data_IF_362192230455
#
_entry.id   IF_362192230455
#
_cell.length_a   1.000
_cell.length_b   1.000
_cell.length_c   1.000
_cell.angle_alpha   90.00
_cell.angle_beta   90.00
_cell.angle_gamma   90.00
#
_symmetry.space_group_name_H-M   'P 1'
#
loop_
_entity.id
_entity.type
_entity.pdbx_description
1 polymer ?
#
# COMPACT_ATOMS: atom_id res chain seq x y z
N UNK A 1 -10.83 -6.72 2.09
CA UNK A 1 -11.59 -6.62 0.90
C UNK A 1 -10.36 -7.33 0.09
N UNK A 2 -11.04 -8.53 -0.60
CA UNK A 2 -10.12 -9.83 -1.16
C UNK A 2 -10.51 -9.87 -3.08
N UNK A 3 -8.99 -9.59 -3.73
CA UNK A 3 -9.67 -9.96 -5.28
C UNK A 3 -8.84 -10.54 -5.57
N UNK A 4 -9.20 -11.64 -6.60
CA UNK A 4 -7.87 -11.93 -7.66
C UNK A 4 -7.86 -11.28 -8.99
N UNK A 5 -7.08 -10.39 -9.62
CA UNK A 5 -7.03 -9.36 -9.91
C UNK A 5 -5.85 -9.49 -11.52
N UNK A 6 -6.17 -9.50 -13.10
CA UNK A 6 -5.14 -9.68 -13.89
C UNK A 6 -4.52 -8.30 -14.07
N UNK A 7 -3.23 -8.16 -13.08
CA UNK A 7 -2.57 -7.43 -13.58
C UNK A 7 -1.14 -7.89 -12.62
N UNK A 8 -0.10 -7.52 -12.82
CA UNK A 8 1.17 -7.79 -12.47
C UNK A 8 1.01 -7.29 -11.14
N UNK A 9 1.50 -8.48 -10.27
CA UNK A 9 1.61 -7.78 -8.81
C UNK A 9 2.74 -6.84 -8.31
N UNK A 10 3.79 -6.53 -9.22
CA UNK A 10 5.07 -5.28 -8.93
C UNK A 10 3.97 -3.87 -9.69
N UNK A 11 2.94 -3.69 -10.04
CA UNK A 11 2.32 -2.86 -10.09
C UNK A 11 1.76 -2.35 -9.20
N UNK A 12 0.81 -2.79 -8.93
CA UNK A 12 0.11 -2.47 -7.36
C UNK A 12 1.08 -2.20 -6.45
N UNK A 13 1.86 -2.47 -6.05
CA UNK A 13 3.61 -2.87 -5.10
C UNK A 13 3.82 -1.39 -5.33
N UNK A 14 4.17 -0.93 -7.19
CA UNK A 14 4.51 0.03 -7.01
C UNK A 14 3.96 1.65 -6.91
N UNK A 15 2.67 1.19 -6.58
CA UNK A 15 1.37 2.47 -6.57
C UNK A 15 1.18 2.33 -4.78
N UNK A 16 1.35 1.27 -4.02
CA UNK A 16 1.61 1.34 -2.54
C UNK A 16 3.16 2.04 -2.07
N UNK A 17 3.80 1.88 -3.23
CA UNK A 17 5.30 2.07 -2.74
C UNK A 17 5.82 3.96 -2.80
N UNK A 18 4.87 4.18 -3.73
CA UNK A 18 5.24 5.75 -4.04
C UNK A 18 4.39 6.96 -3.89
N UNK A 19 4.54 7.09 -2.57
CA UNK A 19 3.40 8.34 -1.44
C UNK A 19 3.42 9.48 -2.25
N UNK A 20 4.33 10.21 -3.29
CA UNK A 20 3.96 11.27 -3.83
C UNK A 20 2.50 11.36 -4.77
N UNK A 21 1.78 9.78 -5.15
CA UNK A 21 0.81 9.70 -6.33
C UNK A 21 -0.24 9.44 -5.20
N UNK A 22 -0.46 9.43 -4.06
CA UNK A 22 -1.66 8.58 -3.30
C UNK A 22 -2.73 9.73 -3.75
N UNK A 23 -2.75 10.88 -4.27
CA UNK A 23 -3.91 11.80 -4.66
C UNK A 23 -4.29 11.22 -5.75
N UNK A 24 -3.91 9.84 -6.31
CA UNK A 24 -4.27 9.80 -7.94
C UNK A 24 -5.01 8.73 -7.58
N UNK A 25 -5.18 8.28 -6.47
CA UNK A 25 -5.85 7.01 -5.78
C UNK A 25 -6.14 6.56 -4.97
N UNK A 26 -6.20 6.92 -3.65
CA UNK A 26 -6.17 7.19 -2.46
C UNK A 26 -7.63 8.23 -2.23
N UNK A 27 -8.96 7.47 -2.11
CA UNK A 27 -9.86 8.49 -2.15
C UNK A 27 -9.18 9.39 -1.08
N UNK A 28 -10.41 10.88 -1.11
CA UNK A 28 -9.50 12.37 -0.58
C UNK A 28 -8.46 12.42 -0.14
N UNK A 29 -7.71 12.22 -0.80
CA UNK A 29 -6.42 12.43 -0.38
C UNK A 29 -5.85 13.53 -1.36
N UNK A 30 -5.44 14.83 -0.82
CA UNK A 30 -5.30 16.21 -1.12
C UNK A 30 -3.60 16.21 -1.62
N UNK A 31 -2.76 15.58 -0.94
CA UNK A 31 -1.35 15.66 -0.72
C UNK A 31 -0.62 14.20 -0.40
N UNK A 32 0.73 13.62 -1.03
CA UNK A 32 1.04 12.37 -0.51
C UNK A 32 2.52 12.79 -0.89
N UNK A 33 3.29 12.28 0.14
CA UNK A 33 5.18 12.47 0.20
C UNK A 33 5.63 11.25 0.64
N UNK A 34 7.07 11.35 0.25
CA UNK A 34 8.36 10.85 0.86
C UNK A 34 8.45 11.98 1.87
N UNK A 35 8.56 11.53 3.22
CA UNK A 35 9.23 12.41 4.33
C UNK A 35 10.33 12.09 4.83
N UNK A 36 10.57 10.46 4.79
CA UNK A 36 12.26 9.82 5.04
C UNK A 36 12.26 8.48 4.33
N UNK A 37 13.11 8.22 4.36
CA UNK A 37 13.46 6.90 3.62
C UNK A 37 14.81 6.13 4.38
N UNK A 38 14.47 5.41 5.30
CA UNK A 38 14.90 4.39 6.38
C UNK A 38 15.76 2.97 5.62
N UNK A 39 15.28 2.21 5.08
CA UNK A 39 15.75 1.42 4.55
C UNK A 39 14.75 1.07 2.92
N UNK A 40 15.74 0.52 2.35
CA UNK A 40 15.14 0.04 0.99
C UNK A 40 13.49 -0.34 0.72
N UNK A 41 12.98 -0.74 1.60
CA UNK A 41 11.45 -1.38 1.88
C UNK A 41 10.92 -0.78 2.45
N UNK A 42 11.41 0.51 3.52
CA UNK A 42 11.09 0.75 5.05
C UNK A 42 10.82 2.69 4.71
N UNK A 43 10.05 2.99 4.59
CA UNK A 43 9.67 4.66 4.18
C UNK A 43 8.72 5.18 5.61
N UNK A 44 8.97 6.27 5.15
CA UNK A 44 8.43 7.38 6.16
C UNK A 44 7.52 8.55 5.35
N UNK A 45 6.01 8.18 5.45
CA UNK A 45 5.10 8.98 4.75
C UNK A 45 4.53 10.36 5.36
N UNK A 46 3.83 10.39 4.34
CA UNK A 46 2.94 11.65 4.86
C UNK A 46 1.45 11.81 4.10
N UNK A 47 0.57 11.63 4.24
CA UNK A 47 -0.55 11.75 3.72
C UNK A 47 -1.53 13.32 4.34
N UNK A 48 -2.00 14.35 3.74
CA UNK A 48 -3.27 15.02 3.78
C UNK A 48 -3.91 14.16 3.41
N UNK A 49 -5.37 14.49 3.87
CA UNK A 49 -7.10 14.06 3.28
C UNK A 49 -7.61 15.51 3.52
N UNK A 50 -8.55 15.71 2.19
CA UNK A 50 -9.18 16.47 2.21
C UNK A 50 -10.64 16.09 1.70
N UNK A 51 -11.69 16.03 3.03
CA UNK A 51 -13.19 15.13 3.22
C UNK A 51 -13.95 16.48 3.04
N UNK A 52 -15.31 16.58 2.05
CA UNK A 52 -15.86 17.49 2.22
C UNK A 52 -16.61 17.28 3.30
N UNK A 53 -17.15 19.19 3.73
CA UNK A 53 -17.76 19.82 4.97
C UNK A 53 -17.33 19.41 5.81
N UNK A 54 -15.58 19.11 6.33
CA UNK A 54 -14.77 18.70 6.98
C UNK A 54 -13.25 19.17 7.22
N UNK A 55 -12.60 19.58 8.82
CA UNK A 55 -11.66 19.86 8.41
C UNK A 55 -10.51 18.91 7.91
N UNK A 56 -9.12 19.56 6.96
CA UNK A 56 -8.49 18.57 7.02
C UNK A 56 -8.01 17.77 7.80
N UNK A 57 -7.36 16.08 7.16
CA UNK A 57 -6.66 15.43 8.18
C UNK A 57 -5.70 15.37 7.46
N UNK A 58 -4.10 15.13 8.75
CA UNK A 58 -3.01 14.80 8.74
C UNK A 58 -2.42 13.30 8.94
N UNK A 59 -1.83 12.91 8.24
CA UNK A 59 -1.00 11.57 9.17
C UNK A 59 0.33 11.20 8.52
N UNK A 60 1.14 11.47 9.76
CA UNK A 60 2.24 11.12 9.86
C UNK A 60 2.77 8.82 9.74
N UNK A 61 3.02 8.67 9.23
CA UNK A 61 3.04 6.89 8.87
C UNK A 61 4.35 6.65 8.47
N UNK A 62 4.79 5.26 8.96
CA UNK A 62 5.77 4.13 8.79
C UNK A 62 5.19 3.74 7.87
N UNK A 63 5.76 3.04 6.82
CA UNK A 63 5.15 1.73 5.57
C UNK A 63 6.50 0.88 6.07
N UNK A 64 6.02 -0.41 6.01
CA UNK A 64 7.50 -1.25 5.20
C UNK A 64 6.77 -2.43 4.72
N UNK A 65 7.75 -3.05 3.32
CA UNK A 65 7.05 -3.86 2.86
C UNK A 65 8.46 -5.05 3.20
N UNK A 66 7.67 -6.58 3.13
CA UNK A 66 8.00 -7.67 3.89
C UNK A 66 7.85 -8.50 2.57
N UNK A 67 9.26 -9.26 1.96
CA UNK A 67 8.55 -10.70 0.85
C UNK A 67 8.57 -11.73 1.90
N UNK A 68 7.63 -12.64 2.02
CA UNK A 68 6.99 -13.22 2.68
C UNK A 68 7.08 -14.62 1.29
N UNK A 69 7.26 -14.37 0.65
CA UNK A 69 7.27 -15.98 -0.66
C UNK A 69 8.06 -17.08 0.02
N UNK A 70 8.53 -17.15 0.90
CA UNK A 70 9.12 -18.34 1.04
C UNK A 70 8.13 -19.11 2.01
N UNK A 71 7.64 -18.57 3.08
CA UNK A 71 6.95 -18.66 3.89
C UNK A 71 5.12 -18.42 3.77
N UNK A 72 4.57 -17.65 3.25
CA UNK A 72 3.24 -17.45 2.55
C UNK A 72 3.01 -17.28 1.58
N UNK A 73 4.14 -17.59 0.33
CA UNK A 73 3.76 -17.14 -1.03
C UNK A 73 3.30 -15.79 -1.31
N UNK A 74 3.52 -15.09 -0.41
CA UNK A 74 3.32 -13.27 -0.61
C UNK A 74 4.06 -12.01 -0.29
N UNK A 75 4.03 -11.12 -1.10
CA UNK A 75 4.63 -9.82 -0.59
C UNK A 75 3.71 -8.93 -0.22
N UNK A 76 4.06 -8.31 1.49
CA UNK A 76 3.57 -7.75 2.73
C UNK A 76 3.81 -6.28 2.04
N UNK A 77 2.84 -5.12 2.16
CA UNK A 77 3.22 -3.76 2.48
C UNK A 77 2.28 -3.65 4.04
N UNK A 78 2.81 -3.38 5.40
CA UNK A 78 2.47 -2.96 5.87
C UNK A 78 2.90 -0.99 6.34
N UNK A 79 1.60 -0.41 7.20
CA UNK A 79 1.81 0.73 7.62
C UNK A 79 1.09 1.30 8.67
N UNK A 80 1.61 2.28 9.87
CA UNK A 80 0.97 2.31 10.87
C UNK A 80 1.21 4.00 11.05
N UNK A 81 0.37 4.75 12.03
CA UNK A 81 0.67 6.15 12.23
C UNK A 81 1.84 5.91 13.45
N UNK A 82 2.85 6.89 13.13
CA UNK A 82 4.19 7.13 13.99
C UNK A 82 3.78 8.20 14.72
N UNK A 83 3.25 9.34 14.89
CA UNK A 83 3.27 11.16 15.35
C UNK A 83 2.85 10.72 16.54
N UNK A 84 2.29 9.66 17.26
CA UNK A 84 2.33 9.33 18.57
C UNK A 84 2.92 8.10 19.43
N UNK A 85 4.34 8.15 18.58
CA UNK A 85 5.84 7.34 18.66
C UNK A 85 6.74 8.05 18.93
N UNK A 86 6.72 8.61 19.80
CA UNK A 86 8.10 9.68 20.32
C UNK A 86 9.21 9.15 20.36
N UNK A 87 8.68 8.03 20.94
CA UNK A 87 10.58 7.60 21.04
C UNK A 87 11.00 6.72 19.83
N UNK A 88 10.02 6.03 18.60
CA UNK A 88 10.32 5.98 17.58
C UNK A 88 11.03 7.36 16.78
N UNK A 89 9.76 8.46 16.67
CA UNK A 89 10.50 9.94 16.13
C UNK A 89 12.01 10.21 16.62
N UNK A 90 11.95 10.32 17.76
CA UNK A 90 13.96 10.30 18.38
C UNK A 90 14.42 9.78 17.73
N UNK A 91 14.52 8.34 18.11
CA UNK A 91 15.54 7.32 17.56
C UNK A 91 15.81 7.71 16.46
N UNK A 92 15.09 8.18 15.39
CA UNK A 92 15.04 8.51 13.95
C UNK A 92 15.71 9.70 13.52
N UNK A 93 15.54 10.54 14.67
CA UNK A 93 15.99 12.10 13.97
C UNK A 93 14.52 12.64 13.56
N UNK A 94 13.67 12.17 13.54
CA UNK A 94 12.55 12.96 13.04
C UNK A 94 12.01 13.85 13.77
N UNK A 95 11.83 14.82 13.16
CA UNK A 95 10.69 16.14 13.83
C UNK A 95 9.75 16.05 12.84
N UNK A 96 8.13 16.04 13.90
CA UNK A 96 7.26 16.16 12.76
C UNK A 96 6.22 17.53 13.38
N UNK A 97 5.84 18.13 12.69
CA UNK A 97 6.11 19.73 12.82
C UNK A 97 4.61 19.72 13.73
N UNK A 98 3.87 20.37 14.29
CA UNK A 98 2.57 21.19 14.39
C UNK A 98 1.77 21.03 13.61
N UNK A 99 0.29 21.06 12.98
CA UNK A 99 -0.13 21.83 12.00
C UNK A 99 -1.62 22.26 13.12
N UNK A 100 -2.00 23.34 13.29
CA UNK A 100 -3.44 23.67 14.19
C UNK A 100 -4.72 23.83 13.36
N UNK A 101 -4.30 24.02 12.12
CA UNK A 101 -5.38 23.83 10.54
C UNK A 101 -5.72 22.35 10.40
N UNK A 102 -5.24 20.85 11.23
CA UNK A 102 -5.46 19.80 10.30
C UNK A 102 -5.43 19.19 11.75
N UNK A 103 -6.12 17.89 11.74
CA UNK A 103 -6.75 17.02 12.44
C UNK A 103 -5.75 15.64 12.49
N UNK A 104 -5.14 15.39 13.04
CA UNK A 104 -4.19 14.42 12.72
C UNK A 104 -5.08 12.84 13.21
N UNK A 105 -5.04 12.36 12.08
CA UNK A 105 -5.91 10.75 11.93
C UNK A 105 -4.73 10.08 12.52
N UNK A 106 -5.58 9.02 12.96
CA UNK A 106 -4.63 7.62 13.24
C UNK A 106 -5.31 6.31 12.76
N UNK A 107 -4.48 5.86 12.34
CA UNK A 107 -5.00 4.19 11.88
C UNK A 107 -3.96 3.24 12.58
N UNK A 108 -4.44 1.98 13.00
CA UNK A 108 -3.90 1.40 13.69
C UNK A 108 -2.79 0.04 12.36
N UNK A 109 -3.09 0.01 11.25
CA UNK A 109 -3.09 -0.49 10.39
C UNK A 109 -3.05 -0.59 9.58
N UNK A 110 -2.61 -0.51 8.22
CA UNK A 110 -2.93 -0.56 6.45
C UNK A 110 -1.84 -2.11 6.28
N UNK A 111 -2.84 -3.02 5.64
CA UNK A 111 -2.04 -4.01 5.37
C UNK A 111 -2.25 -4.40 3.99
N UNK A 112 -1.47 -4.63 2.97
CA UNK A 112 -1.80 -4.70 1.60
C UNK A 112 -0.77 -6.10 1.17
N UNK A 113 -1.71 -7.54 1.13
CA UNK A 113 -0.73 -8.87 0.91
C UNK A 113 -1.37 -9.24 -0.71
N UNK A 114 -0.29 -9.21 -0.75
CA UNK A 114 0.09 -9.59 -2.10
C UNK A 114 0.48 -11.04 -2.95
N UNK A 115 -0.75 -12.02 -3.44
CA UNK A 115 -0.27 -13.15 -3.89
C UNK A 115 0.05 -13.37 -5.47
N UNK A 116 1.58 -13.60 -5.93
CA UNK A 116 1.37 -14.08 -7.40
C UNK A 116 0.65 -14.97 -7.58
N UNK A 117 -0.05 -15.42 -9.04
CA UNK A 117 -0.54 -16.03 -8.86
C UNK A 117 -0.17 -16.35 -10.52
N UNK A 118 1.00 -16.10 -11.13
CA UNK A 118 1.35 -15.98 -12.46
C UNK A 118 2.03 -14.50 -12.66
N UNK A 119 3.39 -14.55 -14.02
CA UNK A 119 3.20 -13.31 -14.39
C UNK A 119 2.29 -12.36 -14.27
N UNK A 120 1.22 -12.15 -14.73
CA UNK A 120 0.68 -11.11 -15.20
C UNK A 120 -1.07 -11.23 -14.01
N UNK A 121 -1.32 -11.89 -13.30
CA UNK A 121 -1.80 -11.94 -12.12
C UNK A 121 -1.76 -12.46 -10.60
N UNK A 122 -2.45 -11.82 -10.14
CA UNK A 122 -2.57 -11.76 -8.43
C UNK A 122 -3.54 -12.23 -7.55
N UNK A 123 -3.34 -12.34 -6.43
CA UNK A 123 -4.36 -11.88 -5.39
C UNK A 123 -4.40 -11.12 -4.78
N UNK A 124 -4.94 -10.44 -4.25
CA UNK A 124 -5.19 -8.96 -3.30
C UNK A 124 -5.82 -8.83 -1.96
N UNK A 125 -5.29 -8.96 -1.22
CA UNK A 125 -5.67 -8.77 0.48
C UNK A 125 -5.53 -7.21 1.25
N UNK A 126 -6.69 -6.57 0.86
CA UNK A 126 -6.34 -5.18 2.00
C UNK A 126 -6.98 -5.14 3.25
N UNK A 127 -6.21 -4.81 3.99
CA UNK A 127 -6.86 -4.56 5.53
C UNK A 127 -6.76 -3.67 6.01
N UNK A 128 -7.57 -2.76 6.38
CA UNK A 128 -7.09 -1.51 7.21
C UNK A 128 -8.04 -0.89 8.15
N UNK A 129 -7.53 -0.33 8.59
CA UNK A 129 -8.45 0.27 10.71
C UNK A 129 -7.90 1.62 10.82
N UNK A 130 -8.71 2.34 10.08
CA UNK A 130 -8.50 3.58 10.28
C UNK A 130 -9.66 4.53 11.91
N UNK A 131 -9.36 5.03 12.25
CA UNK A 131 -10.31 6.23 13.53
C UNK A 131 -9.59 7.49 12.39
N UNK A 132 -10.92 8.40 11.62
CA UNK A 132 -10.95 9.48 11.27
C UNK A 132 -10.83 10.90 12.40
N UNK A 133 -11.47 10.37 13.28
CA UNK A 133 -11.57 11.32 14.42
C UNK A 133 -12.52 12.51 13.74
N UNK A 134 -13.68 11.63 13.29
CA UNK A 134 -14.81 12.87 12.64
C UNK A 134 -16.25 12.87 13.96
N UNK A 135 -15.80 13.85 14.60
CA UNK A 135 -17.04 13.83 16.01
C UNK A 135 -18.79 13.09 14.95
N UNK A 136 -19.67 12.87 16.29
CA UNK A 136 -20.51 13.20 16.12
C UNK A 136 -21.37 12.10 14.54
N UNK A 137 -20.59 11.44 14.01
CA UNK A 137 -21.12 10.62 12.94
C UNK A 137 -22.26 9.41 13.39
N UNK A 138 -23.49 9.51 13.27
CA UNK A 138 -24.04 8.06 13.23
C UNK A 138 -23.74 7.18 12.61
N UNK A 139 -23.49 6.13 13.61
CA UNK A 139 -23.06 4.30 13.10
C UNK A 139 -23.37 3.80 11.93
N UNK A 140 -24.56 3.91 11.44
CA UNK A 140 -24.88 3.68 10.01
C UNK A 140 -23.91 4.62 8.84
N UNK A 141 -24.40 5.96 9.01
CA UNK A 141 -23.10 6.56 7.99
C UNK A 141 -21.79 6.66 7.81
N UNK A 142 -21.01 6.40 9.32
CA UNK A 142 -20.25 5.89 9.14
C UNK A 142 -19.71 4.64 8.64
N UNK A 143 -20.18 3.69 8.41
CA UNK A 143 -20.02 2.18 8.16
C UNK A 143 -20.46 2.34 6.50
N UNK A 144 -21.50 3.40 6.27
CA UNK A 144 -21.79 3.22 4.58
C UNK A 144 -20.60 4.05 4.06
N UNK A 145 -19.97 5.15 4.54
CA UNK A 145 -19.16 6.21 4.10
C UNK A 145 -17.85 4.71 3.86
N UNK A 146 -17.38 4.02 4.91
CA UNK A 146 -16.02 3.23 5.25
C UNK A 146 -16.12 2.13 4.13
N UNK A 147 -17.14 1.39 3.36
CA UNK A 147 -17.84 0.39 2.97
C UNK A 147 -17.66 1.26 1.38
N UNK A 148 -18.17 2.57 0.86
CA UNK A 148 -17.53 3.38 -0.18
C UNK A 148 -16.13 3.29 -0.25
N UNK A 149 -15.77 4.41 0.69
CA UNK A 149 -14.36 4.45 0.82
C UNK A 149 -13.47 3.25 -0.16
N UNK A 150 -13.81 2.03 0.82
CA UNK A 150 -13.32 0.45 0.73
C UNK A 150 -13.32 -0.04 -0.70
N UNK A 151 -14.29 0.29 -1.29
CA UNK A 151 -14.96 -0.34 -3.19
C UNK A 151 -13.88 0.67 -3.99
N UNK A 152 -14.19 2.17 -3.57
CA UNK A 152 -13.59 3.01 -4.31
C UNK A 152 -12.09 3.63 -4.46
N UNK A 153 -11.54 2.98 -3.59
CA UNK A 153 -10.46 2.50 -3.10
C UNK A 153 -9.59 1.67 -3.78
N UNK A 154 -10.35 0.22 -3.78
CA UNK A 154 -10.33 -0.82 -4.39
C UNK A 154 -10.12 -0.74 -5.96
N UNK A 155 -11.24 -0.14 -6.73
CA UNK A 155 -11.22 0.05 -7.71
C UNK A 155 -9.83 1.09 -8.47
N UNK A 156 -10.20 1.87 -7.88
CA UNK A 156 -9.08 3.30 -8.02
C UNK A 156 -7.83 2.37 -8.47
N UNK A 157 -7.35 1.36 -7.07
CA UNK A 157 -5.96 0.50 -7.34
C UNK A 157 -6.22 -0.21 -8.50
N UNK A 158 -7.19 -0.88 -8.51
CA UNK A 158 -6.92 -2.02 -9.69
C UNK A 158 -7.07 -1.19 -11.20
N UNK A 159 -7.98 -0.18 -11.57
CA UNK A 159 -7.98 0.70 -12.22
C UNK A 159 -6.57 1.26 -12.91
N UNK A 160 -5.59 1.93 -12.17
CA UNK A 160 -4.44 2.31 -12.45
C UNK A 160 -3.37 1.28 -12.55
N UNK A 161 -3.42 0.42 -11.42
CA UNK A 161 -2.54 -0.89 -11.72
C UNK A 161 -2.68 -1.53 -13.08
N UNK A 162 -3.60 -1.74 -13.71
CA UNK A 162 -4.14 -1.88 -14.97
C UNK A 162 -3.54 -0.82 -16.31
N UNK A 163 -3.74 0.29 -16.03
CA UNK A 163 -3.35 1.51 -16.48
C UNK A 163 -2.01 1.86 -16.56
N UNK A 164 -1.08 1.18 -15.92
CA UNK A 164 0.27 1.41 -15.77
C UNK A 164 0.99 2.23 -16.73
N UNK A 165 1.14 1.97 -18.04
CA UNK A 165 1.99 1.99 -18.69
C UNK A 165 1.63 3.67 -19.22
N UNK A 166 2.94 4.53 -19.24
CA UNK A 166 2.77 5.58 -19.47
C UNK A 166 2.23 6.52 -17.82
N UNK A 167 2.70 6.06 -17.06
CA UNK A 167 1.78 6.39 -15.93
C UNK A 167 3.00 7.00 -15.25
N UNK A 168 3.02 7.90 -13.95
CA UNK A 168 3.99 8.81 -13.23
C UNK A 168 4.76 7.09 -12.27
N UNK A 169 3.56 6.05 -11.81
CA UNK A 169 4.64 4.88 -11.23
C UNK A 169 5.03 4.34 -12.17
N UNK A 170 5.27 4.35 -13.55
CA UNK A 170 6.08 3.26 -14.21
C UNK A 170 7.54 4.45 -14.41
N UNK A 171 7.31 5.86 -14.95
CA UNK A 171 8.79 6.58 -14.53
C UNK A 171 8.93 5.99 -13.09
N UNK A 172 8.63 6.30 -12.38
CA UNK A 172 9.21 6.26 -10.67
C UNK A 172 9.67 4.73 -10.59
N UNK A 173 9.39 3.46 -11.40
CA UNK A 173 10.08 2.26 -11.53
C UNK A 173 11.81 2.61 -12.10
N UNK A 174 11.53 3.61 -12.98
CA UNK A 174 13.25 3.75 -13.79
C UNK A 174 13.42 4.21 -12.84
N UNK A 175 13.58 5.32 -11.93
CA UNK A 175 14.00 6.45 -10.64
C UNK A 175 14.43 5.02 -10.04
N UNK A 176 14.14 4.44 -9.63
CA UNK A 176 14.25 3.49 -8.32
C UNK A 176 14.58 2.08 -9.47
N UNK A 177 15.46 2.11 -9.82
CA UNK A 177 15.28 0.70 -10.94
C UNK A 177 16.12 -0.39 -10.40
N UNK A 178 17.15 -0.26 -9.12
CA UNK A 178 17.39 -1.54 -8.23
C UNK A 178 16.33 -1.69 -7.42
N UNK A 179 15.48 -1.15 -6.83
CA UNK A 179 14.22 -1.55 -5.79
C UNK A 179 13.58 -2.24 -6.84
N UNK A 180 13.10 -2.05 -7.92
CA UNK A 180 11.62 -2.57 -8.76
C UNK A 180 12.57 -4.13 -9.15
N UNK A 181 13.73 -3.95 -9.83
CA UNK A 181 14.55 -5.11 -10.53
C UNK A 181 14.71 -6.39 -9.51
N UNK A 182 15.55 -6.34 -8.00
CA UNK A 182 15.18 -6.98 -6.93
C UNK A 182 13.48 -7.45 -6.61
N UNK A 183 12.84 -6.61 -6.65
CA UNK A 183 11.19 -7.33 -6.68
C UNK A 183 11.34 -8.33 -7.85
N UNK A 184 11.54 -8.10 -9.31
CA UNK A 184 11.32 -9.15 -10.13
C UNK A 184 11.96 -9.82 -10.50
N UNK A 185 13.45 -10.08 -9.79
CA UNK A 185 14.40 -11.37 -9.44
C UNK A 185 13.30 -12.10 -8.64
N UNK A 186 13.17 -11.71 -6.99
CA UNK A 186 12.34 -12.68 -6.56
C UNK A 186 11.18 -13.50 -6.75
N UNK A 187 10.13 -12.62 -7.55
CA UNK A 187 9.04 -12.92 -8.02
C UNK A 187 8.88 -14.10 -8.99
N UNK A 188 10.04 -13.76 -9.82
CA UNK A 188 10.33 -14.96 -10.83
C UNK A 188 11.16 -16.14 -10.57
N UNK A 189 12.17 -15.70 -9.68
CA UNK A 189 12.19 -16.96 -8.85
C UNK A 189 11.00 -18.04 -8.03
N UNK A 190 10.21 -16.99 -7.24
CA UNK A 190 9.09 -17.96 -6.87
C UNK A 190 8.72 -18.43 -7.85
N UNK A 191 7.81 -17.81 -8.56
CA UNK A 191 6.95 -18.22 -9.89
C UNK A 191 7.76 -19.48 -10.68
N UNK A 192 8.72 -19.53 -11.00
CA UNK A 192 9.36 -20.76 -11.51
C UNK A 192 9.56 -22.18 -10.74
N UNK A 193 9.66 -21.39 -9.46
CA UNK A 193 9.88 -22.93 -8.37
C UNK A 193 8.48 -23.22 -8.29
N UNK A 194 7.20 -22.30 -8.29
CA UNK A 194 5.73 -23.18 -8.13
C UNK A 194 5.36 -24.32 -9.54
N UNK A 195 5.99 -23.31 -10.81
CA UNK A 195 5.80 -24.35 -12.29
C UNK A 195 6.34 -25.43 -12.12
N UNK A 196 7.45 -25.59 -11.00
CA UNK A 196 8.46 -27.00 -11.56
C UNK A 196 7.95 -28.30 -10.49
N UNK A 197 6.99 -27.38 -9.77
CA UNK A 197 6.44 -27.95 -8.53
C UNK A 197 5.21 -28.51 -9.08
N UNK A 198 4.59 -28.17 -9.75
CA UNK A 198 3.35 -28.32 -10.18
C UNK A 198 3.40 -29.15 -11.41
N UNK A 199 3.94 -29.11 -12.32
CA UNK A 199 4.54 -29.96 -12.97
C UNK A 199 5.09 -31.61 -12.81
N UNK A 200 5.85 -31.37 -11.69
CA UNK A 200 6.37 -32.61 -10.73
C UNK A 200 5.34 -33.81 -9.89
N UNK A 201 4.21 -32.79 -9.91
CA UNK A 201 2.94 -33.44 -9.17
C UNK A 201 2.12 -34.06 -10.43
N UNK A 202 2.16 -33.49 -11.41
CA UNK A 202 1.67 -34.28 -12.52
C UNK A 202 2.45 -35.46 -13.56
N UNK A 203 3.72 -35.30 -13.14
CA UNK A 203 4.43 -36.69 -13.19
C UNK A 203 4.51 -37.75 -12.60
N UNK A 204 4.27 -37.95 -11.38
CA UNK A 204 3.58 -38.66 -10.36
C UNK A 204 2.69 -39.05 -10.15
N UNK A 205 1.50 -38.94 -11.37
CA UNK A 205 0.54 -39.14 -11.15
C UNK A 205 -0.48 -39.76 -12.47
N UNK A 206 1.29 -40.37 -13.24
CA UNK A 206 0.70 -41.45 -14.63
C UNK A 206 1.98 -42.04 -14.00
#
# INVERSE_FOLDING_TARGET
>A
MESEVDVPLKNILCLGNEFEYFKEYVPFVDQGRLVHNIRKATKIGYACMDVPMISKRECYFLGAGYNLLDETGSIMLVSKTIHNDTQFCNKIGLEIPENKNYIRLDYKYYVLNLTPLGPQRCYLQMIFNVDYKIPLIPKSIKNWCGRKFALFFVENVIKKATNFKGSNWEKAIQKSKDFYNWIDQVLNIFLKDCELNENNIEIQEL
#
